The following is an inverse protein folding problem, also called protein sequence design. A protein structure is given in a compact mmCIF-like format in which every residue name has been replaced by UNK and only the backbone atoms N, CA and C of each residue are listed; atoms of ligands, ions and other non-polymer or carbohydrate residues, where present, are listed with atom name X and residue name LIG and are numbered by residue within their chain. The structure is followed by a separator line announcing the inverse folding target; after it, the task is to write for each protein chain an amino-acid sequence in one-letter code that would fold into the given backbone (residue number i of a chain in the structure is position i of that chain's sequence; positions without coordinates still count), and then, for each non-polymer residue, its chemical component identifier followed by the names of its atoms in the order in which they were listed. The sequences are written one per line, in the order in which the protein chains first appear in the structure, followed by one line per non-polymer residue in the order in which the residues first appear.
data_IF_770641374573
#
_entry.id   IF_770641374573
#
_cell.length_a   1.000
_cell.length_b   1.000
_cell.length_c   1.000
_cell.angle_alpha   90.00
_cell.angle_beta   90.00
_cell.angle_gamma   90.00
#
_symmetry.space_group_name_H-M   'P 1'
#
loop_
_entity.id
_entity.type
_entity.pdbx_description
1 polymer ?
#
# COMPACT_ATOMS: atom_id res chain seq x y z
N UNK A 1 24.67 35.63 9.22
CA UNK A 1 24.92 34.31 10.08
C UNK A 1 24.32 33.92 11.37
N UNK A 2 24.09 34.95 12.14
CA UNK A 2 24.09 34.51 13.50
C UNK A 2 22.76 34.07 13.49
N UNK A 3 21.94 35.35 12.82
CA UNK A 3 20.49 34.44 12.57
C UNK A 3 20.07 33.37 11.66
N UNK A 4 20.71 32.88 10.94
CA UNK A 4 21.01 31.73 9.99
C UNK A 4 21.39 30.50 11.04
N UNK A 5 22.34 30.59 11.89
CA UNK A 5 22.96 29.64 12.82
C UNK A 5 21.54 29.45 14.04
N UNK A 6 20.89 30.17 14.72
CA UNK A 6 19.75 30.12 15.63
C UNK A 6 18.40 29.04 14.49
N UNK A 7 18.21 30.02 12.95
CA UNK A 7 17.40 29.02 12.52
C UNK A 7 17.85 27.89 11.63
N UNK A 8 18.81 27.68 11.71
CA UNK A 8 18.89 26.21 11.52
C UNK A 8 19.17 25.17 13.02
N UNK A 9 19.88 25.85 13.84
CA UNK A 9 20.01 24.99 15.26
C UNK A 9 17.88 24.59 15.68
N UNK A 10 17.13 25.75 14.92
CA UNK A 10 15.75 25.37 15.20
C UNK A 10 15.11 24.54 14.32
N UNK A 11 15.10 24.16 13.36
CA UNK A 11 14.85 23.36 12.46
C UNK A 11 15.57 22.02 12.19
N UNK A 12 17.00 22.10 12.69
CA UNK A 12 17.62 20.56 12.51
C UNK A 12 17.60 20.20 13.89
N UNK A 13 17.38 20.75 15.36
CA UNK A 13 17.18 20.72 16.36
C UNK A 13 18.41 20.38 16.88
N UNK A 14 19.94 20.51 16.49
CA UNK A 14 20.86 20.82 17.05
C UNK A 14 21.24 21.68 17.75
N UNK A 15 21.61 20.26 18.85
CA UNK A 15 22.39 21.72 20.05
C UNK A 15 23.65 22.27 20.05
N UNK A 16 24.39 21.90 19.45
CA UNK A 16 25.71 22.50 19.46
C UNK A 16 26.17 23.74 18.10
N UNK A 17 26.06 25.20 18.66
CA UNK A 17 25.94 26.14 17.89
C UNK A 17 27.73 25.68 17.15
N UNK A 18 28.92 25.96 17.50
CA UNK A 18 29.92 25.21 17.13
C UNK A 18 29.81 24.33 15.41
N UNK A 19 28.85 23.03 15.68
CA UNK A 19 28.77 22.89 14.53
C UNK A 19 27.95 23.38 13.47
N UNK A 20 27.07 23.75 14.10
CA UNK A 20 25.68 24.59 12.87
C UNK A 20 26.69 25.75 12.16
N UNK A 21 27.55 26.23 13.28
CA UNK A 21 28.24 27.41 12.35
C UNK A 21 29.55 26.83 11.56
N UNK A 22 29.99 25.57 11.73
CA UNK A 22 30.75 25.21 10.65
C UNK A 22 30.16 24.28 9.44
N UNK A 23 28.75 23.86 9.32
CA UNK A 23 28.09 23.64 8.57
C UNK A 23 27.63 24.64 7.50
N UNK A 24 27.08 25.81 8.01
CA UNK A 24 27.17 26.96 7.49
C UNK A 24 28.13 27.71 6.72
N UNK A 25 29.50 27.57 7.37
CA UNK A 25 30.37 28.08 6.61
C UNK A 25 30.92 26.75 5.45
N UNK A 26 30.94 26.10 5.97
CA UNK A 26 31.15 25.16 4.57
C UNK A 26 29.64 25.09 3.15
N UNK A 27 28.93 25.89 3.55
CA UNK A 27 28.17 25.66 2.57
C UNK A 27 28.11 27.24 2.81
N UNK A 28 28.58 28.11 2.34
CA UNK A 28 29.15 29.82 2.20
C UNK A 28 27.41 30.52 2.54
N UNK A 29 27.01 30.38 3.98
CA UNK A 29 25.80 30.70 4.35
C UNK A 29 24.10 30.16 3.91
N UNK A 30 24.72 29.60 2.90
CA UNK A 30 23.08 28.66 2.00
C UNK A 30 22.66 27.71 3.25
N UNK A 31 21.53 27.86 3.85
CA UNK A 31 20.68 27.15 4.94
C UNK A 31 20.38 25.79 4.51
N UNK A 32 19.91 26.21 3.06
CA UNK A 32 19.14 24.68 3.05
C UNK A 32 20.15 24.00 2.24
N UNK A 33 21.10 24.05 1.34
CA UNK A 33 22.22 23.33 1.41
C UNK A 33 22.78 22.39 2.51
N UNK A 34 22.96 23.46 3.82
CA UNK A 34 23.39 22.99 5.15
C UNK A 34 22.77 21.95 6.19
N UNK A 35 21.29 22.55 5.62
CA UNK A 35 20.30 21.33 6.40
C UNK A 35 19.77 19.81 5.52
N UNK A 36 19.93 19.92 4.44
CA UNK A 36 20.41 18.60 3.63
C UNK A 36 21.50 18.26 3.93
N UNK A 37 22.73 19.03 3.57
CA UNK A 37 23.68 18.16 4.48
C UNK A 37 24.09 17.55 5.55
N UNK A 38 23.16 17.98 6.94
CA UNK A 38 22.89 17.43 8.26
C UNK A 38 22.07 16.15 7.89
N UNK A 39 21.32 16.33 7.50
CA UNK A 39 20.39 14.98 7.43
C UNK A 39 20.62 14.22 6.63
N UNK A 40 21.53 14.46 5.87
CA UNK A 40 22.26 13.04 4.70
C UNK A 40 22.68 12.46 5.56
N UNK A 41 24.18 13.06 6.78
CA UNK A 41 25.14 12.48 7.21
C UNK A 41 24.18 12.02 8.93
N UNK A 42 23.02 12.65 9.29
CA UNK A 42 22.28 11.93 10.47
C UNK A 42 21.48 10.54 10.17
N UNK A 43 22.06 9.97 8.50
CA UNK A 43 21.25 8.61 8.58
C UNK A 43 22.00 7.70 8.35
N UNK A 44 23.52 8.19 9.01
CA UNK A 44 24.55 7.13 8.78
C UNK A 44 24.74 6.41 10.03
N UNK A 45 24.68 6.62 11.06
CA UNK A 45 24.91 6.20 12.38
C UNK A 45 23.92 5.35 12.95
N UNK A 46 22.43 5.57 12.59
CA UNK A 46 21.95 4.38 13.02
C UNK A 46 21.69 2.91 12.67
N UNK A 47 22.68 2.45 12.60
CA UNK A 47 22.87 1.10 12.26
C UNK A 47 23.86 -0.16 13.17
N UNK A 48 24.62 0.69 14.24
CA UNK A 48 25.35 -0.27 15.14
C UNK A 48 25.19 0.35 16.50
N UNK A 49 24.08 0.04 17.24
CA UNK A 49 24.56 -0.86 18.39
C UNK A 49 23.15 -1.74 18.31
N UNK A 50 22.99 -2.45 19.81
CA UNK A 50 22.37 -3.51 20.02
C UNK A 50 22.43 -4.17 21.42
N UNK A 51 20.74 -4.62 22.15
CA UNK A 51 20.53 -5.50 23.41
C UNK A 51 20.32 -4.39 24.35
N UNK A 52 19.23 -4.24 24.72
CA UNK A 52 18.68 -4.86 25.95
C UNK A 52 18.73 -4.73 27.21
N UNK A 53 17.85 -5.12 28.59
CA UNK A 53 16.51 -5.16 28.68
C UNK A 53 15.58 -4.51 29.22
N UNK A 54 14.39 -4.31 29.54
CA UNK A 54 13.08 -4.62 31.02
C UNK A 54 12.84 -3.29 31.55
N UNK A 55 11.40 -3.68 31.72
CA UNK A 55 10.67 -2.89 32.62
C UNK A 55 10.37 -1.76 32.98
N UNK A 56 9.06 -0.80 33.11
CA UNK A 56 7.72 -1.80 33.46
C UNK A 56 6.71 -0.36 33.17
N UNK A 57 5.62 -0.53 32.76
CA UNK A 57 3.93 -0.47 33.77
C UNK A 57 3.49 0.77 32.93
N UNK A 58 2.33 1.15 32.35
CA UNK A 58 1.41 1.57 32.85
C UNK A 58 1.16 2.85 32.99
N UNK A 59 0.02 3.69 31.72
CA UNK A 59 -1.41 3.84 31.71
C UNK A 59 -2.14 4.50 30.12
N UNK A 60 -3.17 3.69 29.48
CA UNK A 60 -4.05 3.59 30.09
C UNK A 60 -5.23 4.49 29.61
N UNK A 61 -6.09 4.53 29.11
CA UNK A 61 -7.24 5.60 28.58
C UNK A 61 -7.38 6.98 27.57
N UNK A 62 -8.09 7.42 27.31
CA UNK A 62 -9.20 7.01 26.31
C UNK A 62 -9.49 7.72 25.05
N UNK A 63 -10.09 6.91 24.31
CA UNK A 63 -11.34 7.44 23.56
C UNK A 63 -11.42 9.01 23.19
N UNK A 64 -12.15 9.62 22.09
CA UNK A 64 -13.38 9.60 20.92
C UNK A 64 -12.56 9.85 19.67
N UNK A 65 -12.88 9.40 18.54
CA UNK A 65 -14.66 8.57 18.20
C UNK A 65 -15.11 9.23 16.99
N UNK A 66 -16.04 8.67 15.88
CA UNK A 66 -16.60 8.77 15.09
C UNK A 66 -15.40 9.60 13.98
N UNK A 67 -15.85 9.38 12.17
CA UNK A 67 -17.10 9.10 11.47
C UNK A 67 -17.97 10.28 11.26
N UNK A 68 -17.89 10.49 9.96
CA UNK A 68 -18.00 9.50 9.04
C UNK A 68 -18.49 10.23 7.57
N UNK A 69 -18.13 9.64 6.04
CA UNK A 69 -18.30 9.51 4.66
C UNK A 69 -18.69 11.00 4.10
N UNK A 70 -18.43 10.93 2.80
CA UNK A 70 -18.91 10.43 1.72
C UNK A 70 -19.47 11.33 0.92
N UNK A 71 -19.92 11.37 -0.55
CA UNK A 71 -19.75 11.03 -1.53
C UNK A 71 -19.57 12.07 -3.02
N UNK A 72 -18.70 11.29 -4.12
CA UNK A 72 -19.20 11.09 -5.52
C UNK A 72 -19.59 12.22 -6.18
N UNK A 73 -19.83 12.66 -7.28
CA UNK A 73 -19.45 12.11 -8.70
C UNK A 73 -20.17 13.06 -9.82
N UNK A 74 -19.95 12.76 -11.38
CA UNK A 74 -18.82 12.15 -12.07
C UNK A 74 -19.54 13.11 -13.38
N UNK A 75 -18.21 13.01 -14.60
CA UNK A 75 -18.39 12.38 -15.69
C UNK A 75 -18.68 14.22 -16.33
N UNK A 76 -18.63 14.54 -17.32
CA UNK A 76 -18.08 14.14 -18.98
C UNK A 76 -17.50 14.72 -20.00
N UNK A 77 -16.91 13.97 -21.08
CA UNK A 77 -15.87 14.49 -21.95
C UNK A 77 -16.75 15.21 -23.35
N UNK A 78 -16.49 16.08 -23.89
CA UNK A 78 -16.93 17.10 -25.22
C UNK A 78 -15.50 17.01 -25.94
N UNK A 79 -15.81 16.87 -27.44
CA UNK A 79 -15.01 16.90 -28.67
C UNK A 79 -14.87 18.01 -29.49
N UNK A 80 -13.84 18.57 -29.69
CA UNK A 80 -13.42 19.23 -31.44
C UNK A 80 -14.67 20.25 -32.10
N UNK A 81 -14.27 21.45 -32.27
CA UNK A 81 -14.14 22.35 -33.57
C UNK A 81 -15.90 22.43 -34.53
N UNK A 82 -15.59 23.63 -35.35
CA UNK A 82 -14.85 24.51 -35.73
C UNK A 82 -15.81 25.57 -36.38
N UNK A 83 -15.01 27.13 -36.38
CA UNK A 83 -14.70 27.88 -37.64
C UNK A 83 -16.05 28.86 -37.32
N UNK A 84 -15.42 30.58 -37.95
CA UNK A 84 -16.20 31.01 -38.81
C UNK A 84 -16.58 32.57 -38.39
N UNK A 85 -15.90 33.61 -38.58
CA UNK A 85 -16.35 35.29 -39.38
C UNK A 85 -17.46 35.73 -38.25
N UNK A 86 -17.27 36.88 -38.34
CA UNK A 86 -16.45 38.37 -39.18
C UNK A 86 -16.75 40.00 -38.37
N UNK A 87 -16.36 40.93 -38.52
CA UNK A 87 -16.71 42.70 -39.25
C UNK A 87 -17.68 42.82 -38.46
N UNK A 88 -17.60 43.75 -37.70
CA UNK A 88 -18.10 45.33 -38.02
C UNK A 88 -17.79 46.10 -36.49
N UNK A 89 -17.10 47.59 -37.29
CA UNK A 89 -16.77 48.60 -36.73
C UNK A 89 -18.66 49.62 -36.07
N UNK A 90 -18.51 50.54 -34.99
CA UNK A 90 -19.20 51.66 -34.74
C UNK A 90 -18.76 51.99 -33.65
N UNK A 91 -18.27 53.31 -33.49
CA UNK A 91 -17.77 53.79 -32.24
C UNK A 91 -19.24 54.46 -31.58
N UNK A 92 -19.25 54.64 -30.09
CA UNK A 92 -19.83 55.67 -29.35
C UNK A 92 -19.13 56.08 -27.95
N UNK A 93 -19.05 57.75 -27.75
CA UNK A 93 -18.00 57.75 -26.64
C UNK A 93 -19.30 58.11 -25.19
N UNK A 94 -18.69 57.93 -24.21
CA UNK A 94 -19.51 58.73 -23.13
C UNK A 94 -20.91 58.66 -22.31
N UNK A 95 -21.00 58.75 -20.91
CA UNK A 95 -20.80 59.33 -19.84
C UNK A 95 -21.18 58.57 -18.71
N UNK A 96 -20.58 59.06 -17.61
CA UNK A 96 -20.39 59.04 -16.03
C UNK A 96 -21.44 59.35 -15.24
N UNK A 97 -21.28 58.58 -14.25
CA UNK A 97 -21.70 59.01 -12.58
C UNK A 97 -22.51 57.32 -11.90
N UNK A 98 -22.57 57.44 -10.78
CA UNK A 98 -21.61 57.83 -9.78
C UNK A 98 -21.68 56.17 -8.66
N UNK A 99 -21.60 56.50 -7.57
CA UNK A 99 -20.30 57.06 -6.48
C UNK A 99 -19.65 56.70 -5.60
N UNK A 100 -18.64 57.92 -5.50
CA UNK A 100 -17.45 57.69 -4.18
C UNK A 100 -17.94 56.90 -2.88
N UNK A 101 -16.92 56.21 -2.09
CA UNK A 101 -16.47 56.70 -0.99
C UNK A 101 -15.30 56.49 -0.18
N UNK A 102 -14.34 57.42 -0.07
CA UNK A 102 -12.97 57.61 0.56
C UNK A 102 -11.37 56.81 0.27
N UNK A 103 -10.67 57.52 -0.75
CA UNK A 103 -9.02 57.21 -0.59
C UNK A 103 -8.99 58.59 -0.69
N UNK A 104 -9.01 60.15 -0.52
CA UNK A 104 -8.39 61.35 -0.37
C UNK A 104 -6.93 60.67 0.34
N UNK A 105 -6.02 61.91 -0.02
CA UNK A 105 -4.57 61.43 -0.12
C UNK A 105 -3.50 60.18 -0.67
N UNK A 106 -4.31 59.84 -1.58
CA UNK A 106 -3.32 58.63 -2.10
C UNK A 106 -2.38 59.43 -3.53
N UNK A 107 -3.24 59.94 -4.20
CA UNK A 107 -2.99 61.03 -5.00
C UNK A 107 -1.95 62.25 -5.24
N UNK A 108 -1.61 62.61 -4.02
CA UNK A 108 -0.63 63.41 -3.59
C UNK A 108 0.32 63.22 -3.68
N UNK A 109 0.84 61.89 -3.10
CA UNK A 109 1.78 61.01 -3.13
C UNK A 109 2.34 60.33 -3.68
N UNK A 110 1.77 60.26 -5.07
CA UNK A 110 2.17 59.61 -6.37
C UNK A 110 2.80 60.68 -7.44
N UNK A 111 2.28 62.00 -7.43
CA UNK A 111 2.99 62.94 -8.11
C UNK A 111 4.70 63.36 -7.47
N UNK A 112 4.77 63.57 -6.25
CA UNK A 112 6.52 63.44 -6.21
C UNK A 112 7.13 62.18 -6.38
N UNK A 113 6.16 61.02 -6.70
CA UNK A 113 7.32 59.80 -7.03
C UNK A 113 7.52 59.90 -8.49
N UNK A 114 6.25 60.51 -9.43
CA UNK A 114 6.36 60.27 -10.66
C UNK A 114 7.93 60.78 -11.59
N UNK A 115 8.36 61.65 -10.66
CA UNK A 115 9.55 62.28 -10.96
C UNK A 115 11.14 61.34 -10.72
N UNK A 116 11.04 60.50 -9.63
CA UNK A 116 11.64 59.25 -9.50
C UNK A 116 11.47 58.03 -10.07
N UNK A 117 9.98 57.37 -10.50
CA UNK A 117 10.19 56.22 -10.87
C UNK A 117 10.20 56.69 -12.81
N UNK A 118 9.66 57.63 -13.42
CA UNK A 118 10.23 57.88 -14.52
C UNK A 118 11.43 57.44 -15.36
N UNK A 119 12.92 57.29 -14.78
CA UNK A 119 14.11 57.22 -15.14
C UNK A 119 14.10 55.74 -14.90
N UNK A 120 13.62 55.24 -13.29
CA UNK A 120 13.58 53.78 -13.45
C UNK A 120 13.00 53.08 -14.37
N UNK A 121 11.94 53.43 -14.75
CA UNK A 121 11.28 52.01 -15.66
C UNK A 121 12.04 52.71 -16.91
N UNK A 122 12.28 53.77 -17.38
CA UNK A 122 13.17 54.02 -18.54
C UNK A 122 14.55 53.10 -18.66
N UNK A 123 15.25 52.85 -17.44
CA UNK A 123 16.45 51.96 -17.26
C UNK A 123 16.06 50.93 -17.17
N UNK A 124 14.90 50.39 -16.38
CA UNK A 124 14.43 49.04 -16.63
C UNK A 124 14.12 48.84 -18.24
N UNK A 125 13.38 49.19 -18.28
CA UNK A 125 12.86 49.31 -19.92
C UNK A 125 14.23 49.39 -20.92
N UNK A 126 15.01 50.35 -21.01
CA UNK A 126 16.18 50.48 -21.85
C UNK A 126 17.25 49.09 -21.08
N UNK A 127 17.22 48.27 -19.55
CA UNK A 127 17.70 47.10 -19.35
C UNK A 127 17.48 46.04 -20.06
N UNK A 128 15.55 46.05 -19.80
CA UNK A 128 15.07 44.93 -20.15
C UNK A 128 15.45 45.08 -21.64
N UNK A 129 15.29 46.13 -22.91
CA UNK A 129 15.16 45.77 -24.04
C UNK A 129 16.91 45.30 -24.52
N UNK A 130 18.08 45.90 -23.86
CA UNK A 130 19.59 45.75 -23.89
C UNK A 130 19.62 44.14 -23.16
N UNK A 131 18.68 43.68 -22.56
CA UNK A 131 18.72 42.32 -22.05
C UNK A 131 18.06 41.45 -22.95
N UNK A 132 16.99 42.19 -23.69
CA UNK A 132 16.18 41.23 -24.89
C UNK A 132 17.16 41.58 -26.53
N UNK A 133 18.16 42.60 -26.44
CA UNK A 133 18.76 42.08 -27.28
C UNK A 133 20.31 41.77 -27.09
N UNK A 134 20.37 41.46 -25.89
CA UNK A 134 21.57 40.49 -25.42
C UNK A 134 21.43 39.25 -25.77
N UNK A 135 20.26 38.87 -25.33
CA UNK A 135 19.71 37.66 -25.34
C UNK A 135 19.07 37.36 -27.10
N UNK A 136 18.34 38.54 -27.43
CA UNK A 136 18.28 38.02 -28.55
C UNK A 136 19.79 38.04 -29.89
N UNK A 137 20.93 38.56 -29.36
CA UNK A 137 22.14 38.75 -29.95
C UNK A 137 22.78 37.54 -29.54
N UNK A 138 22.54 36.93 -28.13
CA UNK A 138 22.89 35.40 -28.04
C UNK A 138 22.30 34.67 -28.79
N UNK A 139 21.19 34.23 -28.62
CA UNK A 139 20.30 33.63 -29.18
C UNK A 139 20.63 33.52 -30.68
N UNK A 140 20.71 34.48 -31.19
CA UNK A 140 20.80 34.77 -33.04
C UNK A 140 22.17 34.41 -33.12
N UNK A 141 23.54 34.94 -31.91
CA UNK A 141 24.93 34.00 -32.30
C UNK A 141 24.67 32.83 -32.13
N UNK A 142 24.06 32.15 -31.37
CA UNK A 142 23.66 30.35 -31.00
C UNK A 142 23.07 30.23 -32.40
N UNK A 143 22.70 30.65 -32.86
CA UNK A 143 21.22 30.30 -34.61
C UNK A 143 22.44 30.85 -35.74
N UNK A 144 23.57 32.00 -35.29
CA UNK A 144 24.64 31.65 -36.92
C UNK A 144 25.66 30.64 -36.45
N UNK A 145 25.30 29.40 -36.57
CA UNK A 145 25.95 28.77 -36.54
C UNK A 145 27.03 28.85 -37.98
N UNK A 146 28.00 29.55 -38.00
CA UNK A 146 29.33 29.64 -38.43
C UNK A 146 30.12 28.21 -38.38
N UNK A 147 29.74 27.34 -38.97
CA UNK A 147 30.14 26.04 -39.02
C UNK A 147 31.76 26.13 -38.68
N UNK A 148 32.85 25.25 -38.07
CA UNK A 148 33.98 25.27 -38.00
C UNK A 148 34.52 25.20 -39.21
N UNK A 149 33.57 24.60 -40.04
CA UNK A 149 34.35 23.84 -41.07
C UNK A 149 34.66 25.31 -42.39
N UNK A 150 33.29 26.23 -42.13
CA UNK A 150 33.42 27.24 -43.17
C UNK A 150 34.90 27.96 -42.79
N UNK A 151 34.64 28.41 -41.30
CA UNK A 151 35.95 29.44 -41.01
C UNK A 151 38.08 28.69 -41.29
N UNK A 152 37.53 26.91 -41.46
CA UNK A 152 38.56 26.27 -41.71
C UNK A 152 39.16 26.38 -43.32
N UNK A 153 37.96 26.11 -44.27
CA UNK A 153 38.04 26.03 -45.83
C UNK A 153 38.36 27.76 -45.94
N UNK A 154 38.13 28.64 -45.52
CA UNK A 154 38.59 30.07 -45.73
C UNK A 154 39.97 30.31 -45.36
N UNK A 155 40.46 30.01 -44.39
CA UNK A 155 41.98 29.81 -43.88
C UNK A 155 43.28 28.85 -44.55
N UNK A 156 42.50 27.98 -44.90
CA UNK A 156 43.24 26.72 -44.93
C UNK A 156 43.11 26.09 -46.16
N UNK A 157 41.84 26.17 -46.82
CA UNK A 157 41.15 25.75 -47.94
C UNK A 157 40.40 24.52 -47.59
N UNK A 158 40.13 23.77 -48.60
CA UNK A 158 38.74 22.84 -49.02
C UNK A 158 39.22 21.19 -48.87
N UNK A 159 40.59 20.84 -48.29
CA UNK A 159 41.31 19.38 -48.66
C UNK A 159 41.58 19.28 -46.69
N UNK A 160 40.36 18.76 -46.60
CA UNK A 160 40.18 18.45 -44.59
C UNK A 160 39.52 17.05 -44.30
N UNK A 161 39.63 16.84 -43.10
CA UNK A 161 38.36 15.63 -42.63
C UNK A 161 37.58 16.10 -42.18
N UNK A 162 36.66 15.13 -42.49
CA UNK A 162 35.11 15.87 -42.25
C UNK A 162 34.50 16.00 -41.33
N UNK A 163 34.42 17.75 -40.82
CA UNK A 163 34.00 17.85 -39.06
C UNK A 163 32.57 17.79 -39.02
N UNK A 164 32.15 17.56 -38.31
CA UNK A 164 30.59 17.63 -37.91
C UNK A 164 29.68 18.63 -37.45
N UNK A 165 29.01 19.15 -38.90
CA UNK A 165 27.86 20.41 -38.43
C UNK A 165 27.08 20.37 -38.08
N UNK A 166 26.83 20.36 -36.87
CA UNK A 166 25.45 20.78 -35.90
C UNK A 166 26.53 20.93 -34.39
N UNK A 167 25.30 20.64 -33.45
CA UNK A 167 25.99 20.78 -32.22
C UNK A 167 26.50 19.97 -31.60
N UNK A 168 27.31 19.80 -30.28
CA UNK A 168 28.27 19.03 -29.53
C UNK A 168 27.01 17.36 -29.40
N UNK A 169 26.06 17.92 -29.06
CA UNK A 169 25.00 16.67 -28.75
C UNK A 169 24.49 16.48 -29.61
N UNK A 170 24.35 16.96 -31.12
CA UNK A 170 23.86 15.80 -32.04
C UNK A 170 25.09 15.13 -32.74
N UNK A 171 26.24 15.39 -32.49
CA UNK A 171 27.38 14.41 -32.65
C UNK A 171 27.33 14.02 -31.59
N UNK A 172 27.64 13.90 -30.46
CA UNK A 172 27.35 12.87 -29.37
C UNK A 172 26.19 11.52 -29.76
N UNK A 173 24.57 12.55 -30.20
CA UNK A 173 24.06 11.11 -30.41
C UNK A 173 24.32 10.67 -31.88
N UNK A 174 25.22 11.39 -32.82
CA UNK A 174 25.61 10.07 -33.85
C UNK A 174 26.57 9.55 -33.42
N UNK A 175 27.55 9.41 -32.90
CA UNK A 175 29.14 8.85 -32.52
C UNK A 175 27.76 7.57 -31.55
N UNK A 176 27.11 7.50 -30.94
CA UNK A 176 26.35 6.73 -30.39
C UNK A 176 25.45 5.57 -31.65
N UNK A 177 24.95 6.16 -32.61
CA UNK A 177 24.36 5.62 -33.26
C UNK A 177 24.96 5.22 -34.31
N UNK A 178 26.28 5.43 -34.47
CA UNK A 178 27.51 4.70 -35.74
C UNK A 178 28.73 3.78 -34.99
N UNK A 179 28.48 4.03 -33.12
CA UNK A 179 29.50 3.27 -32.81
C UNK A 179 30.45 3.48 -32.86
N UNK A 180 31.02 4.84 -33.36
CA UNK A 180 32.03 5.39 -33.60
C UNK A 180 32.67 6.34 -32.35
N UNK A 181 33.81 6.88 -31.94
CA UNK A 181 34.28 7.66 -31.24
C UNK A 181 34.25 8.47 -31.24
N UNK A 182 33.95 9.76 -30.05
CA UNK A 182 33.47 11.25 -30.66
C UNK A 182 34.95 11.81 -30.42
N UNK A 183 35.79 12.17 -31.37
CA UNK A 183 36.91 13.07 -30.77
C UNK A 183 36.40 14.96 -31.00
N UNK A 184 36.68 15.28 -29.91
CA UNK A 184 35.84 16.87 -29.43
C UNK A 184 37.54 17.74 -29.24
N UNK A 185 37.80 18.58 -30.89
CA UNK A 185 39.00 19.00 -31.37
C UNK A 185 38.81 20.53 -30.49
N UNK A 186 39.61 20.88 -29.31
CA UNK A 186 39.00 22.47 -28.83
C UNK A 186 40.12 23.50 -29.61
N UNK A 187 39.87 24.31 -30.67
CA UNK A 187 40.26 24.97 -31.48
C UNK A 187 40.74 26.48 -30.24
N UNK A 188 42.22 27.16 -30.55
CA UNK A 188 42.51 28.40 -30.29
C UNK A 188 43.36 28.88 -31.47
N UNK A 189 42.96 30.32 -31.51
CA UNK A 189 43.99 30.93 -32.76
C UNK A 189 45.51 31.40 -32.34
N UNK A 190 46.41 30.07 -32.54
CA UNK A 190 48.06 30.12 -32.33
C UNK A 190 48.38 29.26 -33.01
N UNK A 191 49.81 29.48 -33.10
CA UNK A 191 50.83 28.76 -33.95
C UNK A 191 50.28 27.02 -33.84
N UNK A 192 50.18 26.36 -32.42
CA UNK A 192 50.18 24.49 -33.03
C UNK A 192 48.85 25.03 -33.12
N UNK A 193 47.54 25.22 -33.55
CA UNK A 193 46.47 24.80 -34.22
C UNK A 193 46.68 25.02 -35.74
N UNK A 194 47.52 26.13 -35.85
CA UNK A 194 48.29 26.42 -37.20
C UNK A 194 49.06 25.34 -38.19
N UNK A 195 49.29 24.51 -37.26
CA UNK A 195 50.58 22.88 -36.85
C UNK A 195 49.27 22.12 -37.78
N UNK A 196 48.25 21.54 -36.75
CA UNK A 196 47.00 21.08 -36.65
C UNK A 196 46.13 21.27 -37.74
N UNK A 197 46.04 22.21 -38.11
CA UNK A 197 45.13 22.95 -39.75
C UNK A 197 45.74 22.53 -41.03
N UNK A 198 47.38 22.41 -41.03
CA UNK A 198 48.23 22.45 -42.16
C UNK A 198 48.72 21.27 -42.34
N UNK A 199 48.99 20.42 -41.36
CA UNK A 199 49.37 19.49 -41.91
C UNK A 199 48.81 17.78 -41.02
N UNK A 200 47.92 17.81 -40.00
CA UNK A 200 47.18 16.92 -39.67
C UNK A 200 45.92 16.71 -40.68
N UNK A 201 45.13 18.09 -40.34
CA UNK A 201 43.81 18.04 -41.11
C UNK A 201 43.74 17.61 -42.53
N UNK A 202 44.53 17.97 -43.21
CA UNK A 202 44.94 18.04 -44.54
C UNK A 202 45.48 16.31 -45.03
N UNK A 203 45.95 15.34 -44.19
CA UNK A 203 46.60 14.31 -44.49
C UNK A 203 45.83 13.30 -44.73
N UNK A 204 45.45 12.64 -45.64
CA UNK A 204 45.29 11.44 -46.36
C UNK A 204 45.13 10.90 -45.82
N UNK A 205 45.98 10.01 -44.92
CA UNK A 205 45.89 9.08 -44.02
C UNK A 205 44.82 9.27 -42.92
N UNK A 206 45.17 10.46 -42.17
CA UNK A 206 43.68 10.73 -41.01
C UNK A 206 42.33 11.28 -41.85
N UNK A 207 42.44 11.54 -42.96
CA UNK A 207 41.26 11.92 -43.18
C UNK A 207 39.86 10.50 -43.11
N UNK A 208 40.54 9.76 -44.46
CA UNK A 208 39.89 8.10 -44.31
C UNK A 208 40.36 7.85 -43.10
N UNK A 209 40.76 7.62 -41.98
CA UNK A 209 40.71 7.19 -41.02
C UNK A 209 39.75 7.47 -39.62
N UNK A 210 39.60 8.65 -39.56
CA UNK A 210 38.14 9.67 -39.26
C UNK A 210 37.21 9.56 -39.80
N UNK A 211 37.34 9.24 -40.93
CA UNK A 211 35.65 9.08 -41.71
C UNK A 211 35.32 8.13 -41.11
N UNK A 212 35.73 6.64 -41.41
CA UNK A 212 35.49 5.25 -41.26
C UNK A 212 35.29 4.85 -39.67
N UNK A 213 36.24 6.00 -38.36
CA UNK A 213 35.96 5.60 -37.34
C UNK A 213 35.86 6.18 -36.04
N UNK A 214 35.48 7.47 -36.54
CA UNK A 214 35.24 8.74 -35.26
C UNK A 214 34.18 9.75 -36.29
N UNK A 215 33.63 10.38 -35.34
CA UNK A 215 32.84 11.61 -35.45
C UNK A 215 33.84 12.44 -34.71
N UNK A 216 34.51 13.71 -35.64
CA UNK A 216 35.42 14.54 -35.13
C UNK A 216 34.10 15.84 -34.84
N UNK A 217 34.02 16.49 -34.02
CA UNK A 217 33.38 17.88 -33.33
C UNK A 217 34.26 18.87 -33.25
N UNK A 218 34.61 20.21 -33.87
CA UNK A 218 35.23 20.96 -33.98
C UNK A 218 34.81 22.47 -33.52
N UNK A 219 34.95 22.78 -31.74
CA UNK A 219 34.55 23.96 -31.30
C UNK A 219 35.93 24.78 -31.20
N UNK A 220 35.74 26.22 -31.46
CA UNK A 220 36.48 27.52 -31.59
C UNK A 220 35.81 27.98 -29.41
N UNK A 221 37.05 27.56 -28.82
CA UNK A 221 37.19 28.23 -27.32
C UNK A 221 37.36 29.14 -27.60
N UNK A 222 37.49 30.39 -28.24
CA UNK A 222 37.42 31.62 -27.85
C UNK A 222 35.97 32.42 -28.09
N UNK A 223 35.46 31.47 -29.28
CA UNK A 223 33.99 32.31 -29.29
C UNK A 223 32.90 31.69 -28.18
N UNK A 224 32.94 30.28 -27.86
CA UNK A 224 31.86 29.32 -27.43
C UNK A 224 32.22 28.84 -26.19
N UNK A 225 31.46 28.25 -24.73
CA UNK A 225 32.39 27.61 -23.66
C UNK A 225 31.50 25.74 -24.22
N UNK A 226 32.20 24.86 -23.25
CA UNK A 226 31.96 23.96 -23.60
C UNK A 226 31.15 22.96 -22.59
N UNK A 227 30.06 23.76 -22.50
CA UNK A 227 29.08 23.47 -20.74
C UNK A 227 28.77 22.38 -20.83
N UNK A 228 28.82 21.61 -21.86
CA UNK A 228 28.36 20.19 -21.75
C UNK A 228 28.79 19.17 -21.23
N UNK A 229 30.41 19.10 -21.64
CA UNK A 229 31.35 18.30 -21.10
C UNK A 229 32.30 18.67 -20.18
N UNK A 230 32.18 19.98 -19.65
CA UNK A 230 32.95 20.29 -18.44
C UNK A 230 33.73 19.68 -17.60
N UNK A 231 32.48 18.61 -16.81
CA UNK A 231 33.16 17.80 -16.03
C UNK A 231 33.07 15.94 -16.58
N UNK A 232 33.33 16.03 -17.79
CA UNK A 232 33.67 14.97 -18.30
C UNK A 232 35.24 14.91 -18.75
N UNK A 233 35.21 16.10 -19.66
CA UNK A 233 36.67 16.24 -20.27
C UNK A 233 37.81 16.84 -19.52
N UNK A 234 39.03 16.03 -19.35
CA UNK A 234 40.32 17.73 -19.55
C UNK A 234 40.78 18.00 -20.10
N UNK A 235 41.34 19.36 -19.98
CA UNK A 235 41.79 20.47 -20.35
C UNK A 235 43.01 20.56 -19.75
N UNK A 236 44.01 20.13 -20.67
CA UNK A 236 45.76 20.50 -20.38
C UNK A 236 46.38 21.77 -21.12
N UNK A 237 46.40 21.54 -22.69
CA UNK A 237 46.66 22.46 -23.32
C UNK A 237 45.62 22.51 -24.72
N UNK A 238 46.04 24.09 -25.15
CA UNK A 238 45.21 23.95 -26.33
C UNK A 238 46.48 24.63 -28.05
N UNK A 239 46.29 23.66 -28.66
CA UNK A 239 44.94 23.22 -29.20
C UNK A 239 45.11 21.28 -28.44
N UNK A 240 44.12 20.72 -28.43
CA UNK A 240 43.74 19.50 -28.07
C UNK A 240 42.87 18.35 -28.65
N UNK A 241 42.78 17.48 -28.35
CA UNK A 241 41.62 16.39 -29.03
C UNK A 241 41.57 15.82 -27.90
N UNK A 242 40.08 15.98 -27.40
CA UNK A 242 39.82 15.12 -26.50
C UNK A 242 38.53 13.81 -27.29
N UNK A 243 39.50 12.43 -27.11
CA UNK A 243 38.36 11.30 -27.64
C UNK A 243 37.87 10.29 -26.37
N UNK A 244 36.51 10.70 -26.89
CA UNK A 244 35.62 10.19 -25.68
C UNK A 244 34.85 9.12 -26.44
N UNK A 245 34.56 8.09 -25.42
CA UNK A 245 33.71 6.82 -25.45
C UNK A 245 31.81 7.32 -25.27
N UNK A 246 31.19 7.68 -26.04
CA UNK A 246 29.59 7.51 -25.83
C UNK A 246 28.85 6.09 -26.36
N UNK A 247 28.20 6.07 -24.81
CA UNK A 247 27.98 4.80 -24.85
C UNK A 247 26.88 4.88 -23.89
N UNK A 248 25.23 4.08 -24.10
CA UNK A 248 24.08 4.35 -23.74
C UNK A 248 23.97 5.64 -23.23
N UNK A 249 23.68 6.17 -21.79
CA UNK A 249 23.57 7.17 -21.31
C UNK A 249 25.28 7.83 -21.04
N UNK A 250 25.95 7.36 -21.20
CA UNK A 250 27.14 7.22 -20.66
C UNK A 250 28.53 7.89 -21.02
N UNK A 251 29.15 9.06 -21.05
CA UNK A 251 30.33 9.50 -22.12
C UNK A 251 31.47 9.67 -21.22
N UNK A 252 32.18 8.82 -21.97
CA UNK A 252 33.90 8.82 -21.05
C UNK A 252 35.00 9.32 -21.37
N UNK A 253 35.89 9.97 -21.13
CA UNK A 253 36.79 10.36 -21.85
C UNK A 253 38.19 9.16 -21.96
N UNK A 254 38.57 9.03 -22.87
CA UNK A 254 39.51 7.81 -23.11
C UNK A 254 40.92 8.17 -23.26
N UNK A 255 41.02 9.40 -23.69
CA UNK A 255 42.59 9.83 -23.65
C UNK A 255 42.43 11.33 -24.17
N UNK A 256 43.84 12.19 -23.97
CA UNK A 256 43.41 13.63 -25.16
C UNK A 256 44.76 13.71 -25.51
N UNK A 257 44.69 14.39 -26.88
CA UNK A 257 45.53 14.13 -27.79
C UNK A 257 46.18 16.02 -27.74
N UNK A 258 47.60 16.41 -27.26
CA UNK A 258 47.91 17.65 -27.67
C UNK A 258 49.50 18.24 -28.05
N UNK A 259 49.54 19.32 -28.42
CA UNK A 259 51.27 19.54 -28.84
C UNK A 259 51.37 19.24 -30.17
N UNK A 260 52.43 18.71 -30.61
CA UNK A 260 52.80 18.66 -31.91
C UNK A 260 52.40 17.08 -32.30
N UNK A 261 51.78 16.37 -32.37
CA UNK A 261 52.12 14.86 -32.61
C UNK A 261 52.29 14.93 -34.05
N UNK A 262 52.45 13.35 -34.45
CA UNK A 262 52.93 13.10 -35.92
C UNK A 262 51.23 12.52 -36.38
N UNK A 263 50.81 12.28 -37.19
CA UNK A 263 49.67 11.40 -38.49
C UNK A 263 49.66 10.34 -37.34
N UNK A 264 50.79 9.54 -37.60
CA UNK A 264 50.91 8.19 -36.95
C UNK A 264 50.32 7.71 -35.64
N UNK A 265 50.96 8.80 -34.72
CA UNK A 265 50.77 9.02 -33.68
C UNK A 265 49.27 8.96 -32.81
N UNK A 266 48.57 10.18 -34.08
CA UNK A 266 47.15 10.34 -33.89
C UNK A 266 46.35 8.82 -33.62
N UNK A 267 46.80 7.98 -34.78
CA UNK A 267 46.20 7.02 -35.50
C UNK A 267 46.14 5.46 -34.43
N UNK A 268 47.69 5.70 -34.15
CA UNK A 268 47.86 4.67 -32.39
C UNK A 268 46.92 4.95 -31.78
N UNK A 269 46.97 5.90 -31.61
CA UNK A 269 46.62 6.56 -29.93
C UNK A 269 44.65 6.51 -30.21
N UNK A 270 44.43 6.84 -31.16
CA UNK A 270 43.10 6.24 -31.19
C UNK A 270 42.92 5.00 -31.30
N UNK A 271 43.08 4.15 -31.80
CA UNK A 271 43.38 2.67 -32.37
C UNK A 271 43.26 1.95 -30.41
N UNK A 272 44.49 2.18 -30.02
CA UNK A 272 44.22 1.92 -28.65
C UNK A 272 43.06 2.57 -27.55
N UNK A 273 42.61 3.56 -28.19
CA UNK A 273 41.35 3.96 -27.65
C UNK A 273 39.88 3.18 -27.99
N UNK A 274 40.45 2.69 -29.07
CA UNK A 274 38.78 1.86 -29.65
C UNK A 274 38.84 0.67 -28.78
N UNK A 275 40.32 -0.10 -28.77
CA UNK A 275 40.12 -0.94 -27.68
C UNK A 275 39.93 -1.21 -26.14
N UNK A 276 40.61 0.09 -25.57
CA UNK A 276 39.49 0.34 -24.35
C UNK A 276 37.95 0.55 -24.43
N UNK A 277 37.88 1.22 -25.56
CA UNK A 277 36.48 0.88 -25.80
C UNK A 277 35.60 0.19 -25.22
N UNK A 278 35.71 -0.77 -26.07
CA UNK A 278 35.79 -2.35 -26.21
C UNK A 278 35.80 -3.04 -24.83
N UNK A 279 36.41 -3.05 -24.17
CA UNK A 279 36.52 -3.59 -22.88
C UNK A 279 35.82 -2.46 -22.07
N UNK A 280 35.64 -1.53 -22.09
CA UNK A 280 34.61 -0.58 -20.94
C UNK A 280 33.13 -0.94 -21.55
N UNK A 281 32.80 -1.09 -23.17
CA UNK A 281 31.42 -1.37 -23.27
C UNK A 281 30.99 -2.65 -22.61
N UNK A 282 31.87 -3.68 -22.70
CA UNK A 282 32.11 -5.22 -22.13
C UNK A 282 31.86 -4.79 -20.42
N UNK A 283 32.45 -3.96 -20.27
CA UNK A 283 32.45 -4.01 -18.51
C UNK A 283 31.09 -3.67 -17.91
N UNK A 284 30.65 -2.60 -18.73
CA UNK A 284 28.91 -2.24 -18.81
C UNK A 284 27.95 -2.70 -18.89
N UNK A 285 28.19 -3.49 -20.14
CA UNK A 285 27.02 -4.65 -20.07
C UNK A 285 26.58 -5.62 -19.15
N UNK A 286 27.74 -6.10 -18.72
CA UNK A 286 27.93 -7.31 -17.37
C UNK A 286 27.36 -6.53 -16.66
N UNK A 287 27.77 -5.52 -15.78
CA UNK A 287 27.17 -4.85 -14.97
C UNK A 287 25.86 -4.44 -14.84
N UNK A 288 25.44 -3.66 -15.83
CA UNK A 288 24.01 -3.88 -16.12
C UNK A 288 23.08 -4.52 -16.13
N UNK A 289 23.36 -6.23 -17.12
CA UNK A 289 22.94 -7.47 -17.10
C UNK A 289 23.20 -8.55 -15.68
N UNK A 290 24.17 -8.05 -15.13
CA UNK A 290 23.81 -8.46 -13.23
C UNK A 290 22.90 -7.90 -12.91
N UNK A 291 22.90 -6.39 -12.88
CA UNK A 291 21.88 -5.38 -11.97
C UNK A 291 20.78 -5.97 -12.46
N UNK A 292 19.74 -6.29 -13.76
CA UNK A 292 19.12 -6.80 -13.89
C UNK A 292 18.29 -8.08 -13.88
N UNK A 293 19.82 -8.92 -13.69
CA UNK A 293 19.16 -10.55 -13.21
C UNK A 293 19.08 -10.40 -11.54
N UNK A 294 19.63 -9.51 -10.48
CA UNK A 294 19.41 -9.43 -9.01
C UNK A 294 18.20 -8.72 -8.97
N UNK A 295 17.73 -7.36 -9.96
CA UNK A 295 15.95 -6.99 -9.38
C UNK A 295 15.08 -7.81 -9.86
N UNK A 296 15.38 -8.57 -10.77
CA UNK A 296 14.24 -9.90 -11.26
C UNK A 296 14.03 -10.76 -10.38
N UNK A 297 15.34 -11.28 -9.55
CA UNK A 297 15.51 -12.36 -8.75
C UNK A 297 14.78 -12.24 -6.96
N UNK A 298 15.02 -10.48 -6.81
CA UNK A 298 14.64 -10.17 -5.44
C UNK A 298 12.84 -10.25 -5.87
N UNK A 299 12.41 -9.80 -7.25
CA UNK A 299 11.39 -9.82 -7.33
C UNK A 299 10.34 -11.16 -7.62
N UNK A 300 11.03 -11.70 -7.97
CA UNK A 300 10.51 -13.36 -7.60
C UNK A 300 10.65 -14.24 -6.32
N UNK A 301 11.15 -13.71 -5.70
CA UNK A 301 11.44 -14.20 -3.94
C UNK A 301 10.42 -13.45 -3.48
N UNK A 302 10.28 -12.00 -3.82
CA UNK A 302 8.99 -11.13 -3.13
C UNK A 302 7.75 -11.88 -3.53
N UNK A 303 7.38 -12.15 -4.62
CA UNK A 303 6.07 -13.14 -5.39
C UNK A 303 5.77 -14.19 -4.23
N UNK A 304 7.28 -15.11 -4.39
CA UNK A 304 7.05 -16.72 -3.96
C UNK A 304 6.43 -16.10 -2.39
N UNK A 305 7.18 -15.67 -1.87
CA UNK A 305 6.43 -14.80 -0.14
C UNK A 305 5.32 -14.38 -0.30
N UNK A 306 4.51 -13.32 -1.29
CA UNK A 306 3.29 -13.53 -0.98
C UNK A 306 2.26 -14.25 -1.39
N UNK A 307 2.55 -15.45 -2.01
CA UNK A 307 2.17 -16.43 -2.56
C UNK A 307 2.15 -17.65 -1.29
N UNK A 308 3.36 -17.85 -0.80
CA UNK A 308 2.83 -18.61 0.76
C UNK A 308 2.01 -18.10 1.78
N UNK A 309 2.34 -16.81 1.97
CA UNK A 309 1.66 -15.86 2.85
C UNK A 309 0.47 -16.29 2.80
N UNK A 310 -0.57 -16.01 1.88
CA UNK A 310 -1.66 -15.99 1.39
C UNK A 310 -2.05 -17.69 1.78
N UNK A 311 -1.84 -18.23 1.35
CA UNK A 311 -2.07 -19.79 1.54
C UNK A 311 -1.83 -20.41 2.49
N UNK A 312 -0.72 -20.00 3.35
CA UNK A 312 -0.80 -20.26 5.20
C UNK A 312 -1.94 -19.49 5.70
N UNK A 313 -2.56 -18.25 5.36
CA UNK A 313 -3.49 -17.51 6.22
C UNK A 313 -4.77 -18.85 5.42
N UNK A 314 -5.20 -18.80 4.41
CA UNK A 314 -6.02 -19.29 3.63
C UNK A 314 -6.21 -20.48 5.11
N UNK A 315 -5.26 -21.64 5.27
CA UNK A 315 -5.08 -22.86 5.96
C UNK A 315 -5.54 -22.94 7.28
N UNK A 316 -4.65 -21.73 7.93
CA UNK A 316 -5.36 -20.98 9.13
C UNK A 316 -6.76 -20.57 9.00
N UNK A 317 -7.49 -20.64 8.37
CA UNK A 317 -8.64 -19.95 9.03
C UNK A 317 -9.79 -20.98 8.17
N UNK A 318 -9.33 -22.11 7.32
CA UNK A 318 -10.38 -23.25 7.50
C UNK A 318 -9.64 -24.51 8.64
N UNK A 319 -8.89 -24.46 9.00
CA UNK A 319 -8.19 -25.07 10.06
C UNK A 319 -9.27 -24.45 12.15
N UNK A 320 -9.51 -23.37 11.27
CA UNK A 320 -10.02 -22.38 12.63
C UNK A 320 -11.76 -22.72 12.64
N UNK A 321 -12.47 -22.76 11.44
CA UNK A 321 -13.14 -23.10 11.79
C UNK A 321 -13.92 -24.63 11.47
N UNK A 322 -13.16 -25.51 11.38
CA UNK A 322 -13.41 -27.14 11.32
C UNK A 322 -13.53 -27.08 12.92
N UNK A 323 -12.43 -26.16 14.22
CA UNK A 323 -12.22 -26.07 15.22
C UNK A 323 -13.84 -25.65 15.97
N UNK A 324 -14.03 -24.54 14.73
CA UNK A 324 -15.36 -23.78 15.31
C UNK A 324 -16.71 -24.70 15.27
N UNK A 325 -17.06 -25.30 14.37
CA UNK A 325 -17.79 -26.55 14.04
C UNK A 325 -17.54 -27.42 14.87
N UNK A 326 -16.55 -28.24 14.97
CA UNK A 326 -16.37 -28.98 16.32
C UNK A 326 -16.92 -29.08 17.46
N UNK A 327 -16.16 -27.78 17.67
CA UNK A 327 -16.59 -27.23 19.28
C UNK A 327 -18.52 -26.70 19.83
N UNK A 328 -18.87 -26.50 18.29
CA UNK A 328 -20.46 -26.22 17.84
C UNK A 328 -20.86 -27.54 18.03
N UNK A 329 -20.68 -28.54 17.23
CA UNK A 329 -21.54 -29.96 17.32
C UNK A 329 -21.22 -30.42 18.80
N UNK A 330 -20.22 -30.13 19.64
CA UNK A 330 -19.72 -30.50 20.72
C UNK A 330 -20.78 -30.20 22.00
N UNK A 331 -20.53 -28.51 22.07
CA UNK A 331 -21.31 -27.95 22.70
C UNK A 331 -23.14 -28.49 22.65
N UNK A 332 -23.57 -28.34 21.28
CA UNK A 332 -24.92 -28.98 21.31
C UNK A 332 -25.61 -30.31 21.69
N UNK A 333 -24.69 -31.17 21.79
CA UNK A 333 -24.64 -32.73 22.60
C UNK A 333 -24.61 -32.33 23.89
N UNK A 334 -23.66 -31.91 24.08
CA UNK A 334 -23.78 -31.68 26.05
C UNK A 334 -24.88 -30.90 26.08
N UNK A 335 -25.52 -29.51 25.09
CA UNK A 335 -26.52 -29.41 26.15
C UNK A 335 -27.89 -30.03 25.62
N UNK A 336 -27.94 -30.77 24.55
CA UNK A 336 -29.29 -31.62 24.59
C UNK A 336 -28.92 -32.91 25.77
N UNK A 337 -28.15 -33.32 25.93
CA UNK A 337 -27.73 -34.18 27.47
C UNK A 337 -27.97 -33.18 28.49
N UNK A 338 -27.61 -32.08 28.76
CA UNK A 338 -28.14 -31.24 29.90
C UNK A 338 -29.83 -31.20 30.27
N UNK A 339 -30.18 -30.74 28.70
CA UNK A 339 -31.40 -30.49 28.58
C UNK A 339 -32.15 -32.30 29.25
N UNK A 340 -32.21 -33.34 28.78
CA UNK A 340 -32.84 -34.27 29.08
C UNK A 340 -32.64 -34.47 30.12
N UNK A 341 -31.23 -34.85 31.38
CA UNK A 341 -31.15 -34.84 32.53
C UNK A 341 -31.78 -33.72 33.44
N UNK A 342 -32.36 -32.59 33.35
CA UNK A 342 -32.72 -31.45 33.83
C UNK A 342 -34.46 -32.13 34.05
N UNK A 343 -34.92 -32.54 32.29
CA UNK A 343 -35.98 -32.57 32.37
C UNK A 343 -36.73 -34.16 32.77
N UNK A 344 -36.14 -35.12 33.16
CA UNK A 344 -35.87 -36.37 34.58
C UNK A 344 -36.16 -36.12 35.66
N UNK A 345 -34.95 -35.18 36.04
CA UNK A 345 -35.00 -34.33 37.51
C UNK A 345 -35.64 -33.93 37.86
N UNK A 346 -36.41 -33.19 36.79
CA UNK A 346 -37.74 -32.19 37.14
C UNK A 346 -39.21 -32.88 37.35
N UNK A 347 -39.27 -34.08 36.47
CA UNK A 347 -40.50 -35.08 36.85
C UNK A 347 -40.33 -35.83 37.81
N UNK A 348 -39.37 -36.57 38.23
CA UNK A 348 -39.18 -37.32 39.59
C UNK A 348 -39.15 -36.32 40.77
N UNK A 349 -38.95 -35.17 40.98
CA UNK A 349 -39.46 -34.04 41.82
C UNK A 349 -40.85 -33.91 41.97
N UNK A 350 -41.55 -34.00 40.30
CA UNK A 350 -43.12 -33.90 40.75
C UNK A 350 -43.56 -34.99 40.93
N UNK A 351 -43.26 -36.16 40.73
CA UNK A 351 -43.72 -37.22 41.60
C UNK A 351 -43.19 -37.78 43.13
N UNK A 352 -42.51 -36.95 43.57
CA UNK A 352 -41.88 -36.97 44.50
C UNK A 352 -42.56 -36.06 45.65
N UNK A 353 -43.30 -35.12 45.00
CA UNK A 353 -44.23 -34.04 45.96
C UNK A 353 -46.20 -35.02 45.68
N UNK A 354 -46.42 -35.21 44.65
CA UNK A 354 -47.85 -35.97 44.39
C UNK A 354 -47.84 -37.50 45.12
N UNK A 355 -46.65 -37.90 45.33
CA UNK A 355 -46.45 -39.12 46.41
C UNK A 355 -46.76 -38.96 48.11
N UNK A 356 -46.54 -37.36 47.93
CA UNK A 356 -47.00 -37.38 50.03
C UNK A 356 -48.47 -37.00 49.81
N UNK A 357 -49.44 -37.02 48.56
CA UNK A 357 -51.01 -37.07 48.94
C UNK A 357 -51.50 -38.39 49.46
N UNK A 358 -50.44 -39.34 49.60
CA UNK A 358 -50.98 -41.03 49.93
C UNK A 358 -50.31 -41.32 51.12
N UNK A 359 -51.45 -42.03 51.69
CA UNK A 359 -52.55 -42.70 51.32
C UNK A 359 -53.47 -41.81 51.48
N UNK A 360 -54.54 -41.47 50.52
CA UNK A 360 -55.65 -40.98 50.26
C UNK A 360 -56.34 -41.55 51.54
N UNK A 361 -57.52 -40.63 52.05
CA UNK A 361 -58.83 -40.51 53.41
C UNK A 361 -59.77 -41.49 52.43
N UNK A 362 -60.25 -42.77 53.31
CA UNK A 362 -61.61 -43.51 52.89
C UNK A 362 -61.98 -43.54 54.03
N UNK A 363 -63.51 -43.03 53.92
CA UNK A 363 -64.09 -42.80 54.93
C UNK A 363 -64.85 -44.75 55.37
N UNK A 364 -65.55 -44.84 56.62
CA UNK A 364 -65.29 -45.88 56.71
C UNK A 364 -66.52 -46.49 56.35
N UNK A 365 -68.08 -45.45 55.58
CA UNK A 365 -69.03 -45.60 55.02
C UNK A 365 -69.24 -45.73 53.36
N UNK A 366 -67.35 -45.24 53.18
CA UNK A 366 -67.88 -45.37 51.46
C UNK A 366 -67.38 -46.90 50.79
N UNK A 367 -68.05 -46.91 49.42
CA UNK A 367 -67.84 -47.74 48.85
C UNK A 367 -66.36 -47.93 48.54
N UNK A 368 -65.47 -48.79 48.26
CA UNK A 368 -64.22 -48.99 48.11
C UNK A 368 -64.23 -49.93 47.00
N UNK A 369 -63.33 -50.03 45.81
CA UNK A 369 -63.09 -50.05 45.11
C UNK A 369 -61.20 -50.41 44.80
N UNK A 370 -61.22 -51.62 44.36
CA UNK A 370 -59.71 -52.33 44.75
C UNK A 370 -59.25 -52.15 42.90
N UNK A 371 -57.95 -51.18 43.00
CA UNK A 371 -57.43 -51.31 41.36
C UNK A 371 -56.02 -52.09 41.48
N UNK A 372 -56.14 -52.59 40.23
CA UNK A 372 -54.64 -53.63 39.79
C UNK A 372 -54.38 -52.85 38.49
N UNK A 373 -53.08 -52.50 38.89
CA UNK A 373 -52.23 -51.75 38.09
C UNK A 373 -51.47 -52.61 37.46
N UNK A 374 -51.23 -52.85 36.61
CA UNK A 374 -50.12 -53.79 35.66
C UNK A 374 -49.33 -52.40 34.69
N UNK A 375 -47.87 -52.29 35.24
CA UNK A 375 -46.84 -51.61 34.67
C UNK A 375 -46.13 -52.09 33.54
N UNK A 376 -45.57 -51.65 32.52
CA UNK A 376 -45.52 -51.97 30.90
C UNK A 376 -44.27 -53.52 31.40
N UNK A 377 -43.85 -53.17 32.01
CA UNK A 377 -42.13 -54.21 32.49
C UNK A 377 -43.26 -55.48 33.02
N UNK A 378 -44.62 -55.70 33.58
CA UNK A 378 -45.53 -56.58 33.72
C UNK A 378 -45.35 -56.76 35.23
N UNK A 379 -45.30 -56.17 36.07
CA UNK A 379 -45.08 -55.82 37.45
C UNK A 379 -46.61 -55.15 37.87
N UNK A 380 -47.19 -56.39 38.63
CA UNK A 380 -48.54 -55.45 39.37
C UNK A 380 -48.43 -55.08 40.83
N UNK A 381 -49.27 -53.50 40.94
CA UNK A 381 -49.53 -52.77 41.85
C UNK A 381 -50.96 -52.63 41.97
N UNK A 382 -51.30 -52.94 43.71
CA UNK A 382 -52.55 -52.91 43.95
C UNK A 382 -52.84 -51.40 45.08
N UNK A 383 -53.81 -50.86 44.88
CA UNK A 383 -54.70 -49.94 45.67
C UNK A 383 -55.61 -49.83 45.77
N UNK A 384 -56.70 -49.65 46.84
CA UNK A 384 -57.48 -49.12 47.73
C UNK A 384 -58.13 -47.22 47.24
N UNK A 385 -59.44 -47.18 46.60
CA UNK A 385 -59.47 -45.84 46.12
C UNK A 385 -61.02 -45.91 46.59
N UNK A 386 -61.81 -44.56 47.30
CA UNK A 386 -63.26 -44.32 47.16
C UNK A 386 -63.43 -44.40 46.47
N UNK A 387 -65.01 -44.93 45.74
CA UNK A 387 -65.69 -44.25 44.62
C UNK A 387 -66.16 -42.63 44.42
N UNK A 388 -65.75 -41.78 45.54
CA UNK A 388 -65.24 -40.51 45.61
C UNK A 388 -64.23 -39.47 45.13
N UNK A 389 -63.39 -40.70 45.44
CA UNK A 389 -62.04 -40.17 44.64
C UNK A 389 -62.11 -39.94 43.09
N UNK A 390 -60.86 -39.43 42.30
CA UNK A 390 -61.28 -39.25 41.23
C UNK A 390 -60.06 -39.91 40.00
N UNK A 391 -60.33 -40.09 38.87
CA UNK A 391 -59.48 -40.57 37.87
C UNK A 391 -57.94 -39.98 37.83
N UNK A 392 -58.18 -38.66 38.14
CA UNK A 392 -56.83 -37.78 38.30
C UNK A 392 -56.01 -38.28 39.83
N UNK A 393 -56.70 -38.76 40.88
CA UNK A 393 -56.00 -39.87 42.04
C UNK A 393 -55.27 -40.72 41.32
N UNK A 394 -55.67 -41.26 40.85
CA UNK A 394 -55.81 -42.58 39.86
C UNK A 394 -54.31 -42.34 39.06
N UNK A 395 -54.08 -41.48 38.16
CA UNK A 395 -52.88 -41.08 37.55
C UNK A 395 -51.82 -40.64 38.53
N UNK A 396 -52.05 -39.98 39.29
CA UNK A 396 -51.05 -39.06 40.30
C UNK A 396 -50.85 -40.30 41.16
N UNK A 397 -51.11 -41.47 42.01
CA UNK A 397 -51.00 -42.40 42.10
C UNK A 397 -50.17 -43.56 41.00
N UNK A 398 -51.05 -43.62 40.22
CA UNK A 398 -50.08 -44.52 38.69
C UNK A 398 -48.24 -43.63 38.44
N UNK A 399 -48.58 -42.50 38.64
CA UNK A 399 -46.95 -41.91 38.29
C UNK A 399 -46.27 -41.88 39.79
N UNK A 400 -46.37 -42.60 40.44
CA UNK A 400 -45.47 -42.44 41.97
C UNK A 400 -45.88 -43.62 42.97
N UNK A 401 -46.68 -44.82 41.96
CA UNK A 401 -45.90 -46.48 42.71
C UNK A 401 -45.01 -46.85 42.72
N UNK A 402 -43.84 -46.35 41.96
CA UNK A 402 -42.76 -46.71 41.99
C UNK A 402 -42.14 -46.27 43.56
N UNK A 403 -42.28 -44.82 43.86
CA UNK A 403 -42.08 -44.19 45.05
C UNK A 403 -42.53 -44.95 46.77
N UNK A 404 -44.25 -44.99 46.28
CA UNK A 404 -44.68 -45.62 47.38
C UNK A 404 -44.84 -47.05 47.60
N UNK A 405 -44.26 -47.62 46.65
CA UNK A 405 -43.76 -49.43 46.93
C UNK A 405 -42.79 -49.40 48.10
N UNK A 406 -43.37 -50.74 49.15
CA UNK A 406 -42.46 -51.12 50.14
C UNK A 406 -41.75 -51.93 50.24
N UNK A 407 -42.07 -53.19 49.03
CA UNK A 407 -40.92 -54.17 48.86
C UNK A 407 -39.86 -53.31 47.92
N UNK A 408 -38.91 -53.56 48.45
CA UNK A 408 -37.20 -53.35 48.51
C UNK A 408 -37.23 -54.00 46.27
N UNK A 409 -37.61 -54.64 46.51
CA UNK A 409 -37.25 -55.80 45.24
C UNK A 409 -37.92 -55.38 44.01
N UNK A 410 -39.06 -55.13 44.42
CA UNK A 410 -40.15 -54.25 43.46
C UNK A 410 -39.81 -53.50 42.71
N UNK A 411 -39.46 -52.26 43.61
CA UNK A 411 -39.11 -50.88 43.48
C UNK A 411 -38.29 -50.88 42.74
N UNK A 412 -37.06 -51.14 42.84
CA UNK A 412 -35.71 -51.66 41.77
C UNK A 412 -36.42 -51.97 40.33
N UNK A 413 -37.03 -52.76 40.66
CA UNK A 413 -37.74 -53.13 38.91
C UNK A 413 -38.39 -52.20 38.33
N UNK A 414 -39.46 -51.54 39.01
CA UNK A 414 -40.48 -50.72 38.61
C UNK A 414 -39.55 -49.79 37.80
N UNK A 415 -40.86 -49.40 36.44
CA UNK A 415 -39.90 -48.22 35.34
C UNK A 415 -41.40 -47.99 35.22
N UNK A 416 -41.35 -46.07 35.74
CA UNK A 416 -42.69 -45.74 35.25
C UNK A 416 -42.55 -44.96 33.94
N UNK A 417 -42.65 -44.71 33.13
CA UNK A 417 -42.89 -43.63 31.60
C UNK A 417 -42.83 -42.74 32.08
N UNK A 418 -42.40 -41.45 31.57
CA UNK A 418 -42.55 -40.20 31.90
C UNK A 418 -44.14 -39.70 31.32
N UNK A 419 -44.66 -40.38 30.14
CA UNK A 419 -45.91 -40.67 29.74
C UNK A 419 -46.01 -41.58 29.43
N UNK A 420 -47.52 -41.90 30.16
CA UNK A 420 -48.48 -42.89 29.40
C UNK A 420 -50.07 -43.24 29.86
N UNK A 421 -50.48 -43.83 29.50
CA UNK A 421 -52.36 -43.58 28.85
C UNK A 421 -52.46 -44.89 30.19
N UNK A 422 -53.19 -44.90 30.81
CA UNK A 422 -54.58 -45.97 31.46
C UNK A 422 -55.18 -46.50 30.50
N UNK A 423 -55.10 -47.92 30.64
CA UNK A 423 -56.72 -48.79 29.76
C UNK A 423 -57.10 -49.76 31.01
N UNK A 424 -58.77 -49.08 30.58
CA UNK A 424 -59.24 -50.34 31.99
C UNK A 424 -59.37 -51.43 31.03
N UNK A 425 -59.00 -52.83 31.66
CA UNK A 425 -58.66 -54.15 31.17
C UNK A 425 -60.07 -54.90 30.60
N UNK A 426 -61.16 -54.56 31.25
CA UNK A 426 -62.43 -55.41 30.79
C UNK A 426 -63.25 -54.30 29.67
N UNK A 427 -63.72 -53.20 29.86
CA UNK A 427 -63.72 -52.30 29.01
C UNK A 427 -62.99 -51.95 27.82
N UNK A 428 -61.90 -52.45 27.88
CA UNK A 428 -60.98 -51.78 27.00
C UNK A 428 -60.85 -49.95 26.64
N UNK A 429 -61.04 -49.14 27.09
CA UNK A 429 -61.28 -48.18 27.39
C UNK A 429 -59.96 -47.38 27.76
N UNK A 430 -59.52 -46.38 26.97
CA UNK A 430 -58.53 -45.43 27.50
C UNK A 430 -59.13 -44.75 28.81
N UNK A 431 -58.69 -44.59 29.79
CA UNK A 431 -58.99 -43.73 30.78
C UNK A 431 -58.27 -42.33 31.14
N UNK A 432 -58.83 -41.09 30.77
CA UNK A 432 -58.15 -40.00 30.16
C UNK A 432 -58.07 -39.34 31.56
N UNK A 433 -56.89 -39.35 31.68
CA UNK A 433 -56.78 -37.78 33.09
C UNK A 433 -58.21 -36.82 33.31
N UNK A 434 -58.81 -37.00 34.33
CA UNK A 434 -59.85 -35.75 34.57
C UNK A 434 -59.83 -35.74 36.19
N UNK A 435 -60.79 -35.13 36.63
CA UNK A 435 -61.51 -34.80 37.70
C UNK A 435 -62.76 -35.33 38.30
N UNK A 436 -63.03 -36.37 36.94
CA UNK A 436 -64.35 -36.68 37.19
C UNK A 436 -64.18 -38.38 38.50
N UNK A 437 -65.08 -38.38 39.22
CA UNK A 437 -65.15 -39.21 40.14
C UNK A 437 -65.09 -40.76 39.66
N UNK A 438 -64.75 -41.81 40.72
CA UNK A 438 -64.94 -43.27 40.30
C UNK A 438 -65.65 -44.25 39.97
N UNK A 439 -67.13 -43.33 40.45
CA UNK A 439 -68.41 -44.12 40.38
C UNK A 439 -68.56 -43.79 39.00
N UNK A 440 -68.19 -43.19 38.39
CA UNK A 440 -68.60 -42.61 37.07
C UNK A 440 -68.59 -43.49 35.57
N UNK A 441 -67.61 -44.36 36.32
CA UNK A 441 -66.73 -45.52 34.87
C UNK A 441 -66.91 -46.78 35.86
N UNK A 442 -66.86 -47.42 34.67
CA UNK A 442 -66.88 -49.08 35.10
C UNK A 442 -65.43 -49.69 36.05
N UNK A 443 -65.40 -49.51 37.14
CA UNK A 443 -64.36 -49.64 38.04
C UNK A 443 -64.69 -50.60 39.49
N UNK A 444 -65.80 -50.51 39.74
CA UNK A 444 -66.04 -51.19 41.23
C UNK A 444 -66.82 -52.39 40.50
N UNK A 445 -66.71 -53.49 41.78
CA UNK A 445 -65.88 -53.23 43.03
C UNK A 445 -64.01 -53.36 42.93
N UNK A 446 -63.76 -54.08 41.47
CA UNK A 446 -62.57 -54.18 40.85
C UNK A 446 -62.09 -54.15 39.84
N UNK A 447 -61.16 -53.46 39.84
CA UNK A 447 -60.54 -53.12 37.75
C UNK A 447 -59.35 -53.46 38.24
N UNK A 448 -58.87 -53.74 36.97
CA UNK A 448 -57.13 -53.73 36.45
C UNK A 448 -56.95 -53.17 35.26
N UNK A 449 -56.18 -52.25 35.47
CA UNK A 449 -55.49 -51.12 34.43
C UNK A 449 -53.91 -51.04 34.04
N UNK A 450 -53.81 -51.25 32.91
CA UNK A 450 -53.12 -51.36 32.19
C UNK A 450 -52.57 -50.50 31.60
N UNK A 451 -50.85 -49.85 32.09
CA UNK A 451 -50.21 -48.85 31.64
C UNK A 451 -49.50 -49.31 30.38
N UNK A 452 -49.78 -47.87 29.52
CA UNK A 452 -49.47 -48.01 28.01
C UNK A 452 -48.31 -46.85 28.09
N UNK A 453 -46.84 -47.45 27.65
CA UNK A 453 -45.89 -46.25 27.49
C UNK A 453 -46.08 -45.40 26.07
N UNK A 454 -45.95 -44.34 26.66
CA UNK A 454 -46.28 -43.32 25.53
C UNK A 454 -44.37 -42.10 25.29
N UNK A 455 -43.86 -43.01 25.76
CA UNK A 455 -42.08 -42.46 25.90
C UNK A 455 -41.81 -42.72 24.27
N UNK A 456 -40.98 -42.01 23.70
CA UNK A 456 -40.49 -41.99 22.10
C UNK A 456 -39.35 -42.94 22.81
N UNK A 457 -39.07 -43.80 21.96
CA UNK A 457 -37.68 -43.93 21.21
C UNK A 457 -36.46 -43.77 21.78
N UNK A 458 -36.32 -42.04 21.39
CA UNK A 458 -35.20 -41.35 21.79
C UNK A 458 -35.56 -40.64 23.50
N UNK A 459 -36.83 -41.44 24.51
CA UNK A 459 -37.11 -40.70 25.23
C UNK A 459 -36.82 -42.52 26.24
N UNK A 460 -36.10 -43.12 25.64
CA UNK A 460 -35.46 -44.84 26.66
C UNK A 460 -34.13 -44.86 26.48
N UNK A 461 -33.47 -44.04 25.96
CA UNK A 461 -32.02 -43.64 26.07
C UNK A 461 -31.48 -42.27 27.18
#
# INVERSE_FOLDING_TARGET
MDNEIKLFMEVTKLSDEGEAKRLLTMCNGNLEDAIVKYLQNGKVENLHEENKPVNSSNSLKRREGKGKEKKDGENKVINNNPNQTSNSVNDKMFQKNNENIVKSNFLEVLNNVGEIICPLFRNIYNFITSCFHLISTYILSVCNKNSFTMYYEEHYGKTHVTFFNGSLKEAINKSKREDKLLLVYLHTENEESAYFCKHIYTNIEIISFFENNCILYAQDISKYSLTELHDIINIYMFPQINILLTYGSNIKELSVIYGTPNATEIIQSIIGCMDKAEVEKKKLQRSTSMRSSVDEAVYRDRLLREEQDREYQEALKKDKQIMEEKQKKENEKLQKIEKKKNYIKDIKNKRNEKSKKFPLTIEPNDKVTKILLRLPNGLKVQNNFSNNHTLRDIYDWAECCDILENDKTKKKNMNIPCKFDLICGHTKSVLKNSTNPIKDFDLYPNAVLNMKSLDSSDDEE
#
